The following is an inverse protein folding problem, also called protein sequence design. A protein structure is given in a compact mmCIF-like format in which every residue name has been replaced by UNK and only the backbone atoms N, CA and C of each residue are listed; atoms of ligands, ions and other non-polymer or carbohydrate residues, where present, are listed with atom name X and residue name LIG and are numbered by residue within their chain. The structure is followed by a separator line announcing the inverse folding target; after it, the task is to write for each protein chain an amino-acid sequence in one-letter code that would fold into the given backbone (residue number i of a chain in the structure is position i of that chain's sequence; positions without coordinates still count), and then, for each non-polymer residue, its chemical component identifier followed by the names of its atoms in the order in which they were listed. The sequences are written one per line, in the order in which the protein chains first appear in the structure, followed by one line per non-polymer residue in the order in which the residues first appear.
data_IF_322821928972
#
_entry.id   IF_322821928972
#
_cell.length_a   1.000
_cell.length_b   1.000
_cell.length_c   1.000
_cell.angle_alpha   90.00
_cell.angle_beta   90.00
_cell.angle_gamma   90.00
#
_symmetry.space_group_name_H-M   'P 1'
#
loop_
_entity.id
_entity.type
_entity.pdbx_description
1 polymer ?
#
# COMPACT_ATOMS: atom_id res chain seq x y z
N UNK A 1 -20.11 44.99 -14.53
CA UNK A 1 -19.49 43.86 -13.77
C UNK A 1 -20.24 42.74 -15.39
N UNK A 2 -18.91 42.29 -15.95
CA UNK A 2 -19.14 42.45 -17.51
C UNK A 2 -19.38 41.04 -17.64
N UNK A 3 -19.59 40.66 -18.92
CA UNK A 3 -20.25 39.23 -19.39
C UNK A 3 -18.91 38.13 -19.70
N UNK A 4 -18.15 38.83 -19.73
CA UNK A 4 -16.06 38.85 -19.42
C UNK A 4 -15.97 37.97 -18.27
N UNK A 5 -16.35 38.19 -17.15
CA UNK A 5 -16.35 37.49 -15.61
C UNK A 5 -17.04 36.12 -15.92
N UNK A 6 -18.43 35.87 -15.70
CA UNK A 6 -19.48 34.56 -16.36
C UNK A 6 -18.44 33.64 -17.18
N UNK A 7 -17.73 33.90 -17.78
CA UNK A 7 -17.01 33.03 -18.92
C UNK A 7 -15.97 32.36 -18.15
N UNK A 8 -15.02 33.46 -17.42
CA UNK A 8 -14.07 33.11 -16.63
C UNK A 8 -14.01 32.03 -15.49
N UNK A 9 -15.37 32.27 -14.66
CA UNK A 9 -16.02 32.01 -13.94
C UNK A 9 -16.60 30.03 -14.22
N UNK A 10 -17.08 30.22 -15.34
CA UNK A 10 -17.11 28.92 -16.02
C UNK A 10 -16.34 27.92 -16.37
N UNK A 11 -15.29 28.81 -16.77
CA UNK A 11 -14.15 27.64 -17.03
C UNK A 11 -13.13 27.37 -16.14
N UNK A 12 -13.02 27.82 -14.98
CA UNK A 12 -12.76 27.30 -13.70
C UNK A 12 -13.44 26.71 -13.07
N UNK A 13 -15.02 26.81 -12.90
CA UNK A 13 -15.22 25.74 -12.15
C UNK A 13 -15.52 24.04 -13.41
N UNK A 14 -15.62 24.59 -14.81
CA UNK A 14 -15.39 22.65 -15.48
C UNK A 14 -14.37 22.70 -15.05
N UNK A 15 -12.58 23.25 -15.21
CA UNK A 15 -11.52 23.35 -15.05
C UNK A 15 -11.37 22.13 -13.21
N UNK A 16 -12.10 22.69 -12.68
CA UNK A 16 -11.95 22.09 -11.15
C UNK A 16 -13.45 20.72 -11.19
N UNK A 17 -14.09 21.10 -11.56
CA UNK A 17 -14.82 19.76 -11.58
C UNK A 17 -14.16 18.35 -12.82
N UNK A 18 -13.72 18.91 -13.75
CA UNK A 18 -12.81 18.11 -14.41
C UNK A 18 -11.60 17.53 -14.01
N UNK A 19 -10.73 17.94 -12.57
CA UNK A 19 -10.18 17.83 -11.72
C UNK A 19 -10.26 17.13 -10.59
N UNK A 20 -11.39 16.70 -10.45
CA UNK A 20 -12.41 16.09 -9.10
C UNK A 20 -12.85 14.68 -9.83
N UNK A 21 -13.18 14.78 -11.06
CA UNK A 21 -14.35 14.15 -11.72
C UNK A 21 -12.47 12.57 -12.69
N UNK A 22 -11.44 13.35 -12.43
CA UNK A 22 -10.34 12.12 -12.93
C UNK A 22 -9.16 12.00 -11.91
N UNK A 23 -9.53 11.85 -10.80
CA UNK A 23 -8.85 11.15 -9.25
C UNK A 23 -8.09 9.80 -9.73
N UNK A 24 -6.60 9.87 -10.19
CA UNK A 24 -5.69 8.57 -10.05
C UNK A 24 -5.57 8.18 -8.22
N UNK A 25 -5.21 6.79 -8.37
CA UNK A 25 -4.91 6.02 -7.05
C UNK A 25 -4.21 6.90 -6.50
N UNK A 26 -2.92 7.21 -7.08
CA UNK A 26 -2.16 8.16 -6.58
C UNK A 26 -1.92 9.21 -5.89
N UNK A 27 -3.06 10.18 -6.78
CA UNK A 27 -3.65 10.77 -5.88
C UNK A 27 -4.50 11.79 -4.93
N UNK A 28 -5.08 10.10 -4.05
CA UNK A 28 -5.43 9.67 -3.10
C UNK A 28 -4.98 10.41 -1.97
N UNK A 29 -5.58 10.75 -0.76
CA UNK A 29 -4.99 11.59 1.18
C UNK A 29 -6.37 11.06 1.65
N UNK A 30 -5.75 11.14 3.00
CA UNK A 30 -6.22 10.79 4.04
C UNK A 30 -7.67 11.82 4.37
N UNK A 31 -8.96 10.91 4.32
CA UNK A 31 -9.99 11.32 4.29
C UNK A 31 -10.80 10.90 2.29
N UNK A 32 -10.39 10.43 1.87
CA UNK A 32 -11.19 10.41 0.80
C UNK A 32 -11.82 8.90 0.77
N UNK A 33 -12.61 8.93 -0.44
CA UNK A 33 -13.30 7.62 -0.31
C UNK A 33 -13.02 7.09 -1.20
N UNK A 34 -13.02 5.44 -1.84
CA UNK A 34 -12.53 4.61 -2.94
C UNK A 34 -13.80 4.04 -3.15
N UNK A 35 -13.89 3.34 -3.68
CA UNK A 35 -14.90 1.79 -4.27
C UNK A 35 -13.97 1.18 -4.68
N UNK A 36 -14.10 -0.11 -4.47
CA UNK A 36 -13.27 -1.74 -4.72
C UNK A 36 -13.89 -2.50 -4.15
N UNK A 37 -14.33 -3.61 -4.69
CA UNK A 37 -14.28 -5.06 -4.24
C UNK A 37 -16.22 -4.88 -3.85
N UNK A 38 -16.96 -3.74 -4.07
CA UNK A 38 -18.24 -3.90 -3.91
C UNK A 38 -18.01 -2.97 -2.14
N UNK A 39 -17.19 -2.80 -1.79
CA UNK A 39 -16.87 -1.55 -0.70
C UNK A 39 -16.84 -0.50 -1.14
N UNK A 40 -17.49 0.69 -0.10
CA UNK A 40 -16.19 1.86 -0.11
C UNK A 40 -15.61 1.63 0.84
N UNK A 41 -14.80 2.24 0.91
CA UNK A 41 -13.38 2.33 1.59
C UNK A 41 -13.40 3.88 1.71
N UNK A 42 -12.75 4.25 3.52
CA UNK A 42 -12.03 5.90 3.35
C UNK A 42 -10.31 5.48 3.59
N UNK A 43 -9.65 6.27 3.06
CA UNK A 43 -8.76 6.52 3.14
C UNK A 43 -8.05 7.12 4.57
N UNK A 44 -7.35 5.84 5.64
CA UNK A 44 -7.27 6.79 7.00
C UNK A 44 -5.48 6.90 6.63
N UNK A 45 -4.82 6.66 6.13
CA UNK A 45 -3.32 6.67 6.54
C UNK A 45 -2.58 7.00 4.82
N UNK A 46 -1.82 7.60 3.86
CA UNK A 46 -0.97 7.37 2.70
C UNK A 46 0.13 7.70 3.39
N UNK A 47 1.03 6.53 3.30
CA UNK A 47 2.06 6.01 3.77
C UNK A 47 3.67 6.36 2.78
N UNK A 48 4.71 5.85 3.31
CA UNK A 48 6.09 6.11 2.30
C UNK A 48 7.04 5.11 2.78
N UNK A 49 7.29 4.48 1.82
CA UNK A 49 8.53 3.84 2.12
C UNK A 49 9.75 4.00 1.14
N UNK A 50 11.04 4.06 1.48
CA UNK A 50 12.53 4.26 1.47
C UNK A 50 13.35 2.98 1.20
N UNK A 51 13.72 2.03 0.47
CA UNK A 51 14.45 1.08 -0.22
C UNK A 51 15.50 1.69 -0.45
N UNK A 52 16.32 2.40 -0.10
CA UNK A 52 17.46 2.71 -0.99
C UNK A 52 17.55 4.06 -1.65
N UNK A 53 17.58 3.41 -2.78
CA UNK A 53 17.26 4.29 -3.96
C UNK A 53 15.75 4.39 -4.54
N UNK A 54 15.10 2.77 -4.03
CA UNK A 54 13.74 2.58 -4.49
C UNK A 54 12.81 3.25 -3.70
N UNK A 55 11.61 3.24 -4.14
CA UNK A 55 10.35 4.46 -2.90
C UNK A 55 9.34 2.96 -3.35
N UNK A 56 8.03 3.23 -2.56
CA UNK A 56 6.78 2.65 -2.81
C UNK A 56 6.07 3.45 -2.13
N UNK A 57 4.87 3.67 -2.38
CA UNK A 57 3.88 4.45 -1.65
C UNK A 57 2.52 3.45 -1.04
N UNK A 58 1.71 3.20 0.30
CA UNK A 58 0.95 2.47 0.60
C UNK A 58 -0.32 3.71 0.56
N UNK A 59 -1.38 3.35 0.94
CA UNK A 59 -2.35 3.79 1.57
C UNK A 59 -3.11 2.56 2.13
N UNK A 60 -3.36 3.03 3.60
CA UNK A 60 -4.04 2.09 4.51
C UNK A 60 -5.97 2.33 3.81
N UNK A 61 -6.73 1.71 3.71
CA UNK A 61 -8.38 1.69 3.09
C UNK A 61 -8.84 0.57 4.37
N UNK A 62 -9.78 1.61 4.90
CA UNK A 62 -10.38 1.28 5.63
C UNK A 62 -11.79 1.36 5.58
N UNK A 63 -12.70 -0.13 5.79
CA UNK A 63 -14.18 -0.12 5.59
C UNK A 63 -14.54 -0.31 7.08
N UNK A 64 -15.84 -0.14 6.92
CA UNK A 64 -16.69 -0.79 8.05
C UNK A 64 -16.70 -1.93 9.11
N UNK A 65 -16.26 -2.72 8.18
CA UNK A 65 -15.94 -4.18 8.91
C UNK A 65 -14.18 -4.66 8.30
N UNK A 66 -13.43 -3.87 7.79
CA UNK A 66 -12.19 -4.60 7.15
C UNK A 66 -11.47 -3.43 7.23
N UNK A 67 -9.32 -3.97 6.77
CA UNK A 67 -8.48 -3.10 6.48
C UNK A 67 -7.90 -3.83 5.32
N UNK A 68 -7.77 -3.42 4.45
CA UNK A 68 -6.48 -3.40 3.54
C UNK A 68 -5.63 -2.40 3.05
N UNK A 69 -3.89 -2.79 2.48
CA UNK A 69 -3.56 -1.80 2.10
C UNK A 69 -2.99 -2.03 0.60
N UNK A 70 -3.25 -0.86 -0.03
CA UNK A 70 -2.84 -0.58 -1.41
C UNK A 70 -1.84 0.03 -1.69
N UNK A 71 -0.67 -0.65 -2.29
CA UNK A 71 0.72 -0.02 -2.37
C UNK A 71 0.94 0.34 -3.61
N UNK A 72 1.74 1.15 -3.86
CA UNK A 72 2.42 1.46 -5.61
C UNK A 72 3.99 1.35 -5.52
N UNK A 73 4.56 0.45 -6.05
CA UNK A 73 5.76 0.62 -6.16
C UNK A 73 6.19 1.32 -8.04
N UNK A 74 7.16 2.04 -7.78
CA UNK A 74 7.72 2.58 -9.12
C UNK A 74 9.28 2.40 -9.45
N UNK A 75 9.73 1.59 -9.67
CA UNK A 75 10.93 0.99 -9.67
C UNK A 75 11.38 1.21 -11.52
N UNK A 76 10.79 0.11 -12.10
CA UNK A 76 10.63 0.32 -14.08
C UNK A 76 9.71 0.74 -14.47
N UNK A 77 8.60 -0.20 -13.58
CA UNK A 77 6.64 0.06 -14.10
C UNK A 77 6.22 0.52 -12.92
N UNK A 78 5.23 0.51 -12.85
CA UNK A 78 4.34 1.07 -11.69
C UNK A 78 3.34 -0.21 -11.67
N UNK A 79 3.74 -0.96 -10.43
CA UNK A 79 3.03 -2.01 -9.88
C UNK A 79 2.19 -1.43 -8.89
N UNK A 80 0.90 -2.17 -9.11
CA UNK A 80 -0.01 -2.09 -7.68
C UNK A 80 -0.24 -3.35 -7.37
N UNK A 81 -0.31 -3.38 -5.47
CA UNK A 81 -0.72 -4.91 -5.06
C UNK A 81 -1.39 -4.21 -3.66
N UNK A 82 -2.42 -5.06 -3.55
CA UNK A 82 -3.18 -5.19 -2.34
C UNK A 82 -3.49 -6.25 -1.12
N UNK A 83 -3.15 -5.85 -0.29
CA UNK A 83 -2.67 -6.86 1.06
C UNK A 83 -3.85 -6.58 2.27
N UNK A 84 -3.90 -7.60 2.93
CA UNK A 84 -4.86 -7.61 3.94
C UNK A 84 -3.60 -8.45 5.23
N UNK A 85 -3.38 -7.77 6.23
CA UNK A 85 -2.82 -7.90 7.64
C UNK A 85 -3.28 -9.58 7.87
N UNK A 86 -2.45 -10.36 7.88
CA UNK A 86 -2.28 -12.07 8.71
C UNK A 86 -1.74 -11.92 10.01
N UNK A 87 -2.78 -13.04 10.94
CA UNK A 87 -1.64 -13.25 11.92
C UNK A 87 -0.23 -13.61 11.68
N UNK A 88 1.45 -13.14 12.02
CA UNK A 88 2.41 -13.90 11.77
C UNK A 88 2.85 -14.99 11.89
N UNK A 89 1.70 -15.14 13.22
CA UNK A 89 1.82 -16.82 13.65
C UNK A 89 1.16 -17.86 12.74
N UNK A 90 0.15 -17.49 12.00
CA UNK A 90 -0.17 -18.49 10.71
C UNK A 90 0.59 -18.32 9.89
N UNK A 91 1.81 -18.42 9.74
CA UNK A 91 2.96 -18.69 8.94
C UNK A 91 3.72 -20.00 9.45
N UNK A 92 3.34 -20.37 10.54
CA UNK A 92 3.88 -21.79 11.47
C UNK A 92 5.42 -21.12 12.37
N UNK A 93 5.94 -21.72 13.19
CA UNK A 93 6.53 -21.61 14.33
C UNK A 93 7.97 -21.57 13.59
N UNK A 94 8.37 -22.20 12.80
CA UNK A 94 9.76 -22.65 11.66
C UNK A 94 10.31 -21.32 11.23
N UNK A 95 9.42 -20.69 10.27
CA UNK A 95 9.67 -19.33 9.87
C UNK A 95 10.05 -18.28 11.22
N UNK A 96 9.36 -18.00 12.19
CA UNK A 96 10.35 -17.34 13.36
C UNK A 96 11.41 -17.76 13.39
N UNK A 97 11.49 -18.89 13.91
CA UNK A 97 12.91 -19.58 14.25
C UNK A 97 13.40 -19.56 13.48
N UNK A 98 13.64 -19.40 12.09
CA UNK A 98 14.44 -19.01 11.01
C UNK A 98 15.30 -17.80 10.76
N UNK A 99 14.18 -16.83 11.22
CA UNK A 99 14.22 -15.85 10.86
C UNK A 99 15.32 -15.27 12.42
N UNK A 100 14.83 -15.87 13.61
CA UNK A 100 15.44 -15.22 14.91
C UNK A 100 17.12 -16.09 15.00
N UNK A 101 17.37 -16.75 14.36
CA UNK A 101 18.29 -17.95 14.34
C UNK A 101 19.30 -17.27 13.14
N UNK A 102 18.98 -17.17 11.88
CA UNK A 102 19.66 -16.76 11.24
C UNK A 102 20.35 -15.28 10.63
N UNK A 103 19.09 -14.48 11.16
CA UNK A 103 18.86 -13.26 10.62
C UNK A 103 17.98 -12.73 9.51
N UNK A 104 17.29 -14.34 8.54
CA UNK A 104 17.08 -14.45 7.54
C UNK A 104 15.13 -15.30 7.70
N UNK A 105 14.69 -15.15 6.32
CA UNK A 105 13.68 -15.45 6.35
C UNK A 105 13.69 -16.95 5.33
N UNK A 106 13.06 -18.05 6.00
CA UNK A 106 13.34 -19.25 4.76
C UNK A 106 13.15 -18.49 3.22
N UNK A 107 13.74 -19.29 2.38
CA UNK A 107 13.26 -19.58 1.27
C UNK A 107 11.88 -20.05 0.36
N UNK A 108 11.53 -20.09 1.31
CA UNK A 108 10.24 -21.26 0.65
C UNK A 108 8.58 -21.21 2.07
N UNK A 109 7.94 -21.01 2.36
CA UNK A 109 6.72 -20.85 3.12
C UNK A 109 5.10 -21.80 2.64
N UNK A 110 5.56 -22.60 3.54
CA UNK A 110 3.78 -23.59 3.20
C UNK A 110 2.49 -22.72 3.90
N UNK A 111 1.25 -22.28 3.05
CA UNK A 111 0.74 -21.47 4.01
C UNK A 111 -0.82 -21.70 3.13
N UNK A 112 -1.79 -21.97 3.88
CA UNK A 112 -2.63 -22.02 3.24
C UNK A 112 -3.20 -23.25 2.28
N UNK A 113 -2.32 -24.11 2.22
CA UNK A 113 -2.01 -25.00 1.16
C UNK A 113 -1.55 -24.72 0.20
N UNK A 114 -0.62 -23.52 -0.39
CA UNK A 114 0.10 -23.06 -1.51
C UNK A 114 1.80 -23.00 -0.85
N UNK A 115 2.49 -22.95 -1.58
CA UNK A 115 4.05 -22.41 -1.77
C UNK A 115 3.77 -20.97 -1.89
N UNK A 116 4.62 -20.60 -1.38
CA UNK A 116 5.05 -18.97 -1.35
C UNK A 116 6.96 -19.18 -1.56
N UNK A 117 7.65 -18.71 -2.46
CA UNK A 117 8.77 -18.45 -2.78
C UNK A 117 9.15 -17.15 -2.75
N UNK A 118 10.59 -16.85 -1.49
CA UNK A 118 11.00 -15.86 -1.65
C UNK A 118 11.15 -15.46 -2.64
N UNK A 119 11.18 -13.82 -3.04
CA UNK A 119 11.47 -13.34 -4.42
C UNK A 119 12.09 -11.66 -4.16
N UNK A 120 11.91 -11.31 -2.82
CA UNK A 120 12.25 -9.82 -2.03
C UNK A 120 12.60 -10.22 -0.76
N UNK A 121 13.76 -9.44 -0.94
CA UNK A 121 14.35 -8.79 0.55
C UNK A 121 15.21 -7.42 0.98
N UNK A 122 14.33 -6.38 1.78
CA UNK A 122 14.81 -5.46 1.07
C UNK A 122 14.94 -4.75 2.89
N UNK A 123 16.22 -3.59 3.75
CA UNK A 123 15.82 -3.34 4.61
C UNK A 123 15.96 -1.44 4.17
N UNK A 124 14.82 -0.93 4.83
CA UNK A 124 13.99 0.57 4.50
C UNK A 124 13.82 0.86 5.26
N UNK A 125 12.89 2.09 5.93
CA UNK A 125 12.66 3.41 6.52
C UNK A 125 11.16 3.58 5.98
N UNK A 126 10.28 3.79 6.99
CA UNK A 126 9.02 3.87 7.05
C UNK A 126 8.57 5.30 7.30
N UNK A 127 7.61 5.82 6.68
CA UNK A 127 7.21 7.27 6.94
C UNK A 127 5.77 7.35 6.76
N UNK A 128 5.06 7.40 8.21
CA UNK A 128 3.87 7.64 8.33
C UNK A 128 3.24 8.99 7.73
N UNK A 129 2.03 8.94 7.15
CA UNK A 129 1.37 9.88 6.21
C UNK A 129 2.36 10.21 5.47
N UNK A 130 3.52 9.91 5.05
CA UNK A 130 4.33 10.37 3.58
C UNK A 130 5.37 11.69 3.98
N UNK A 131 5.25 12.13 5.16
CA UNK A 131 5.29 13.21 5.44
C UNK A 131 7.60 13.14 5.94
N UNK A 132 8.27 13.64 5.14
CA UNK A 132 9.96 13.07 5.81
C UNK A 132 10.21 14.59 6.12
N UNK A 133 10.23 15.19 7.09
CA UNK A 133 10.92 16.06 8.19
C UNK A 133 12.15 16.25 7.87
N UNK A 134 12.67 17.28 7.72
CA UNK A 134 14.28 17.29 7.76
C UNK A 134 15.41 16.66 8.27
N UNK A 135 14.98 16.02 9.55
CA UNK A 135 15.49 15.40 10.67
C UNK A 135 14.96 13.82 10.95
N UNK A 136 13.83 13.72 10.29
CA UNK A 136 12.97 12.28 10.09
C UNK A 136 14.03 11.59 9.37
N UNK A 137 14.31 10.45 10.66
CA UNK A 137 15.25 8.92 9.72
C UNK A 137 13.88 8.16 8.79
N UNK A 138 12.80 8.07 9.30
CA UNK A 138 11.53 6.90 9.41
C UNK A 138 11.83 5.92 10.27
N UNK A 139 10.97 5.22 10.57
CA UNK A 139 11.14 3.77 11.42
C UNK A 139 11.91 2.83 10.61
N UNK A 140 13.26 2.24 11.06
CA UNK A 140 13.66 0.85 10.27
C UNK A 140 12.92 0.05 9.81
N UNK A 141 12.60 -0.70 9.32
CA UNK A 141 12.20 -2.00 9.06
C UNK A 141 12.94 -3.02 7.81
N UNK A 142 12.92 -4.32 8.11
CA UNK A 142 13.44 -5.26 6.99
C UNK A 142 12.00 -6.22 6.43
N UNK A 143 12.21 -6.10 5.09
CA UNK A 143 10.86 -6.65 4.57
C UNK A 143 11.45 -7.95 3.73
N UNK A 144 10.44 -8.75 3.44
CA UNK A 144 10.74 -10.39 2.60
C UNK A 144 9.23 -10.42 1.77
N UNK A 145 9.80 -10.37 0.30
CA UNK A 145 8.41 -10.96 0.03
C UNK A 145 8.35 -11.88 -0.79
N UNK A 146 7.16 -12.43 -0.65
CA UNK A 146 6.77 -13.83 -1.16
C UNK A 146 6.17 -13.98 -2.33
N UNK A 147 5.72 -14.85 -3.24
CA UNK A 147 4.59 -15.00 -4.41
C UNK A 147 4.73 -16.36 -4.84
N UNK A 148 3.51 -17.06 -5.18
CA UNK A 148 3.21 -18.55 -5.67
C UNK A 148 3.91 -18.20 -6.86
N UNK A 149 3.77 -19.54 -7.57
CA UNK A 149 4.47 -20.07 -8.64
C UNK A 149 4.15 -19.47 -9.89
N UNK A 150 2.61 -18.93 -9.84
CA UNK A 150 2.10 -18.79 -10.83
C UNK A 150 1.50 -16.70 -10.56
N UNK A 151 2.46 -16.54 -9.62
CA UNK A 151 2.58 -15.16 -9.21
C UNK A 151 1.04 -14.14 -8.90
N UNK A 152 0.10 -15.51 -8.46
CA UNK A 152 -1.27 -14.54 -8.27
C UNK A 152 -1.03 -14.19 -6.82
N UNK A 153 -0.80 -14.44 -5.79
CA UNK A 153 -0.45 -14.41 -4.62
C UNK A 153 0.19 -13.89 -4.14
N UNK A 154 0.81 -13.20 -2.96
CA UNK A 154 1.44 -12.40 -2.27
C UNK A 154 2.13 -12.93 -1.10
N UNK A 155 2.77 -12.92 -0.36
CA UNK A 155 2.86 -12.39 1.09
C UNK A 155 3.93 -11.88 1.64
N UNK A 156 3.78 -11.13 2.46
CA UNK A 156 4.68 -10.38 2.88
C UNK A 156 4.69 -10.11 4.07
N UNK A 157 6.32 -10.25 4.91
CA UNK A 157 6.83 -10.72 5.84
C UNK A 157 7.28 -8.94 6.56
N UNK A 158 7.15 -8.23 7.35
CA UNK A 158 7.86 -7.47 8.06
C UNK A 158 8.27 -7.50 9.44
N UNK A 159 9.57 -6.65 9.51
CA UNK A 159 10.11 -6.98 10.84
C UNK A 159 10.81 -5.47 11.25
N UNK A 160 10.11 -5.20 12.37
CA UNK A 160 10.23 -3.40 12.88
C UNK A 160 11.09 -3.40 13.93
N UNK A 161 11.48 -4.61 14.57
CA UNK A 161 12.47 -4.78 15.62
C UNK A 161 12.71 -6.20 15.70
N UNK A 162 13.56 -6.82 17.15
CA UNK A 162 13.90 -7.89 16.95
C UNK A 162 13.13 -9.28 17.34
N UNK A 163 11.62 -8.58 18.19
CA UNK A 163 10.80 -9.72 17.97
C UNK A 163 9.57 -9.27 17.44
N UNK A 164 9.47 -8.04 16.48
CA UNK A 164 8.32 -7.71 16.04
C UNK A 164 8.09 -7.72 14.92
N UNK A 165 7.09 -8.35 14.44
CA UNK A 165 6.96 -9.27 13.22
C UNK A 165 5.19 -8.73 12.65
N UNK A 166 5.00 -8.19 11.80
CA UNK A 166 3.82 -7.56 10.81
C UNK A 166 4.04 -8.97 9.81
N UNK A 167 2.54 -9.21 9.02
CA UNK A 167 2.40 -10.16 8.26
C UNK A 167 0.98 -10.03 7.15
N UNK A 168 1.40 -10.17 5.55
CA UNK A 168 0.48 -9.43 5.25
C UNK A 168 0.44 -10.45 3.78
N UNK A 169 -1.07 -10.90 3.44
CA UNK A 169 -1.07 -11.79 2.43
C UNK A 169 -2.08 -11.09 1.32
N UNK A 170 -1.91 -11.46 0.30
CA UNK A 170 -2.29 -10.21 -0.75
C UNK A 170 -2.16 -10.99 -2.59
N UNK A 171 -2.34 -10.19 -3.33
CA UNK A 171 -1.85 -10.09 -4.97
C UNK A 171 -1.93 -9.00 -5.58
N UNK A 172 -1.80 -8.97 -6.78
CA UNK A 172 -2.12 -7.76 -7.90
C UNK A 172 -3.19 -6.87 -8.04
N UNK A 173 -2.86 -5.73 -8.26
CA UNK A 173 -3.90 -5.21 -7.96
C UNK A 173 -4.11 -4.05 -9.24
N UNK A 174 -5.18 -3.55 -10.11
CA UNK A 174 -4.77 -2.87 -11.01
C UNK A 174 -6.04 -2.06 -11.36
N UNK A 175 -5.84 -0.77 -11.72
CA UNK A 175 -6.67 0.85 -11.21
C UNK A 175 -7.70 0.48 -11.71
N UNK A 176 -7.89 -0.20 -13.16
CA UNK A 176 -9.77 -0.52 -13.30
C UNK A 176 -10.28 -1.33 -12.58
N UNK A 177 -10.22 -1.65 -11.20
CA UNK A 177 -10.58 -2.33 -9.96
C UNK A 177 -11.56 -1.45 -9.34
N UNK A 178 -10.62 -0.15 -9.02
CA UNK A 178 -10.80 1.17 -8.52
C UNK A 178 -12.13 1.97 -8.79
N UNK A 179 -12.94 2.66 -8.09
CA UNK A 179 -13.81 3.48 -8.88
C UNK A 179 -14.14 4.56 -7.69
N UNK A 180 -14.81 5.32 -8.38
CA UNK A 180 -15.47 6.64 -7.11
C UNK A 180 -14.82 7.18 -6.28
N UNK A 181 -13.18 7.48 -6.80
CA UNK A 181 -12.32 8.23 -6.01
C UNK A 181 -12.90 9.81 -5.56
N UNK A 182 -13.45 9.62 -4.31
CA UNK A 182 -14.23 11.06 -4.05
C UNK A 182 -13.46 11.86 -2.90
N UNK A 183 -12.64 12.94 -3.09
CA UNK A 183 -12.53 13.64 -2.01
C UNK A 183 -12.83 13.91 -0.58
N UNK A 184 -13.03 14.25 0.36
CA UNK A 184 -13.60 14.28 1.60
C UNK A 184 -14.66 15.40 1.21
N UNK A 185 -15.77 15.49 1.91
CA UNK A 185 -17.04 16.69 1.98
C UNK A 185 -16.40 17.54 2.48
N UNK A 186 -16.44 19.05 1.77
CA UNK A 186 -16.25 20.30 2.76
C UNK A 186 -17.35 20.67 3.74
#
# INVERSE_FOLDING_TARGET
MGLFDFFKDKAKRDEQLDSITNLTLDAMRPGFLVDYDLKTWEVKAANKYIWGEALSLEWQLVSASDTLYLECATDDETEWCISRPISFRSLGDAVRKTILETGDAPEEIAWQGKTYYLEETAGGHYFANGQVAMKDEGDPLLLWDYETEDGEEYLTIEQWGENDFEAYAGGPAHEYQFSNILPPAR
#
